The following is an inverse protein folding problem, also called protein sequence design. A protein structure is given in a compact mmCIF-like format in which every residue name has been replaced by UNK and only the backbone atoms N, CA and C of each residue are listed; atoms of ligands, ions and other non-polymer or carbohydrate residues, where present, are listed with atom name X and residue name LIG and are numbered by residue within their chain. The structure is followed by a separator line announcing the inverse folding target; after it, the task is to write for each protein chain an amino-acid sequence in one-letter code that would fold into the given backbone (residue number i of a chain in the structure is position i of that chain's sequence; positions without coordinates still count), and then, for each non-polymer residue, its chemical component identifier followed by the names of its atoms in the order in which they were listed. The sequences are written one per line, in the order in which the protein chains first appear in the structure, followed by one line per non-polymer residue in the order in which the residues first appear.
data_IF_807955008978
#
_entry.id   IF_807955008978
#
_cell.length_a   1.000
_cell.length_b   1.000
_cell.length_c   1.000
_cell.angle_alpha   90.00
_cell.angle_beta   90.00
_cell.angle_gamma   90.00
#
_symmetry.space_group_name_H-M   'P 1'
#
loop_
_entity.id
_entity.type
_entity.pdbx_description
1 polymer ?
#
# COMPACT_ATOMS: atom_id res chain seq x y z
N UNK A 1 1.84 -19.02 -30.32
CA UNK A 1 2.41 -18.48 -29.16
C UNK A 1 1.64 -18.28 -28.27
N UNK A 2 1.11 -18.44 -26.91
CA UNK A 2 0.16 -16.98 -26.26
C UNK A 2 0.65 -16.30 -25.61
N UNK A 3 0.26 -15.05 -25.92
CA UNK A 3 0.88 -13.65 -25.34
C UNK A 3 -0.60 -13.68 -24.17
N UNK A 4 0.13 -13.17 -22.98
CA UNK A 4 -0.62 -13.13 -21.76
C UNK A 4 -0.31 -11.04 -21.14
N UNK A 5 -1.42 -10.87 -21.60
CA UNK A 5 -2.12 -9.39 -21.10
C UNK A 5 -1.91 -9.14 -19.28
N UNK A 6 -0.74 -9.65 -19.04
CA UNK A 6 -0.38 -9.33 -17.59
C UNK A 6 -1.27 -7.69 -16.81
N UNK A 7 -1.14 -6.72 -17.89
CA UNK A 7 -2.01 -5.46 -17.32
C UNK A 7 -3.35 -5.99 -17.41
N UNK A 8 -4.47 -6.41 -17.25
CA UNK A 8 -5.55 -7.06 -17.57
C UNK A 8 -5.66 -8.02 -16.76
N UNK A 9 -5.14 -8.66 -16.43
CA UNK A 9 -5.21 -10.14 -15.39
C UNK A 9 -4.78 -9.95 -14.11
N UNK A 10 -3.95 -8.76 -13.49
CA UNK A 10 -3.05 -8.78 -12.61
C UNK A 10 -3.01 -7.18 -12.04
N UNK A 11 -2.95 -6.91 -10.78
CA UNK A 11 -2.27 -5.15 -10.87
C UNK A 11 -0.76 -5.74 -10.27
N UNK A 12 -0.04 -5.86 -11.46
CA UNK A 12 1.08 -6.21 -11.56
C UNK A 12 1.86 -5.31 -11.41
N UNK A 13 1.37 -3.67 -11.52
CA UNK A 13 2.30 -2.48 -11.54
C UNK A 13 2.52 -2.44 -9.68
N UNK A 14 1.21 -2.52 -9.46
CA UNK A 14 0.79 -2.35 -7.57
C UNK A 14 1.69 -3.44 -6.97
N UNK A 15 1.47 -4.70 -7.18
CA UNK A 15 2.71 -5.71 -6.90
C UNK A 15 3.79 -5.40 -6.83
N UNK A 16 4.39 -5.04 -7.87
CA UNK A 16 5.98 -4.90 -8.03
C UNK A 16 6.28 -3.42 -7.44
N UNK A 17 5.37 -2.51 -7.75
CA UNK A 17 5.85 -1.04 -6.92
C UNK A 17 5.91 -1.60 -4.86
N UNK A 18 5.04 -2.47 -4.61
CA UNK A 18 5.22 -2.94 -3.39
C UNK A 18 6.65 -3.97 -3.15
N UNK A 19 6.72 -4.66 -3.43
CA UNK A 19 7.90 -5.55 -3.73
C UNK A 19 9.22 -4.59 -3.83
N UNK A 20 9.59 -3.53 -5.06
CA UNK A 20 10.17 -2.38 -4.58
C UNK A 20 10.72 -1.65 -3.57
N UNK A 21 9.26 -1.46 -2.95
CA UNK A 21 9.43 0.14 -1.95
C UNK A 21 9.75 -1.07 -0.63
N UNK A 22 8.92 -2.38 -0.73
CA UNK A 22 9.85 -3.35 0.91
C UNK A 22 10.97 -3.08 0.41
N UNK A 23 11.63 -3.34 -0.88
CA UNK A 23 13.38 -3.43 -0.54
C UNK A 23 14.11 -2.19 -0.36
N UNK A 24 13.49 -1.10 -0.77
CA UNK A 24 14.00 0.11 -0.70
C UNK A 24 14.08 0.62 0.23
N UNK A 25 13.29 0.55 1.40
CA UNK A 25 13.06 0.86 2.21
C UNK A 25 12.87 0.25 3.82
N UNK A 26 13.88 -1.00 3.68
CA UNK A 26 13.65 -2.27 4.79
C UNK A 26 12.37 -2.72 5.16
N UNK A 27 11.59 -2.85 4.58
CA UNK A 27 10.02 -2.86 4.64
C UNK A 27 9.86 -4.30 4.94
N UNK A 28 8.71 -4.68 5.52
CA UNK A 28 8.13 -5.77 5.40
C UNK A 28 6.64 -5.89 4.61
N UNK A 29 6.44 -6.96 3.92
CA UNK A 29 4.97 -6.80 3.95
C UNK A 29 3.71 -7.29 5.01
N UNK A 30 2.72 -7.20 5.30
CA UNK A 30 1.71 -7.63 5.61
C UNK A 30 1.28 -8.42 5.68
N UNK A 31 0.55 -8.43 4.31
CA UNK A 31 -0.21 -9.87 3.69
C UNK A 31 1.06 -11.04 3.56
N UNK A 32 0.80 -12.09 4.45
CA UNK A 32 1.63 -13.49 4.17
C UNK A 32 2.99 -13.99 5.33
N UNK A 33 2.75 -12.55 5.95
CA UNK A 33 3.70 -12.62 6.76
C UNK A 33 3.34 -12.38 8.19
N UNK A 34 4.01 -13.11 9.25
CA UNK A 34 4.10 -13.63 10.66
C UNK A 34 4.50 -12.47 11.68
N UNK A 35 3.96 -11.13 11.23
CA UNK A 35 4.46 -10.16 12.36
C UNK A 35 4.63 -10.53 13.67
N UNK A 36 3.87 -11.53 14.33
CA UNK A 36 4.09 -11.93 15.53
C UNK A 36 5.38 -13.06 15.75
N UNK A 37 5.97 -12.54 15.28
CA UNK A 37 7.72 -13.05 15.34
C UNK A 37 8.52 -11.80 15.19
N UNK A 38 8.27 -10.89 14.98
CA UNK A 38 8.65 -9.44 15.08
C UNK A 38 8.86 -8.86 16.80
N UNK A 39 10.29 -8.79 17.27
CA UNK A 39 10.39 -8.96 18.77
C UNK A 39 9.95 -7.34 18.97
N UNK A 40 10.37 -6.10 18.27
CA UNK A 40 9.89 -5.01 18.62
C UNK A 40 9.28 -4.38 18.54
N UNK A 41 8.21 -5.34 18.05
CA UNK A 41 5.99 -4.56 18.17
C UNK A 41 5.79 -4.87 19.75
N UNK A 42 5.29 -3.72 20.08
CA UNK A 42 4.31 -3.87 21.34
C UNK A 42 3.10 -4.58 20.82
N UNK A 43 2.61 -5.25 21.81
CA UNK A 43 0.97 -6.12 22.16
C UNK A 43 0.26 -5.32 21.17
N UNK A 44 0.07 -4.39 21.53
CA UNK A 44 -1.36 -3.04 21.09
C UNK A 44 -0.61 -3.32 19.13
N UNK A 45 0.44 -3.20 19.02
CA UNK A 45 0.73 -3.26 17.78
C UNK A 45 0.69 -3.81 16.92
N UNK A 46 1.18 -5.17 17.40
CA UNK A 46 0.67 -6.47 16.71
C UNK A 46 -0.38 -6.87 16.62
N UNK A 47 -1.72 -6.29 17.78
CA UNK A 47 -2.96 -6.35 18.16
C UNK A 47 -3.51 -5.86 16.57
N UNK A 48 -2.64 -4.51 16.21
CA UNK A 48 -3.31 -3.42 15.07
C UNK A 48 -2.99 -4.36 13.72
N UNK A 49 -2.02 -4.69 13.70
CA UNK A 49 -1.50 -4.54 12.50
C UNK A 49 -1.73 -6.43 11.91
N UNK A 50 -2.55 -7.31 13.00
CA UNK A 50 -3.61 -8.50 12.57
C UNK A 50 -4.46 -8.64 12.70
N UNK A 51 -5.22 -7.01 12.61
CA UNK A 51 -6.93 -7.08 12.43
C UNK A 51 -6.39 -6.09 11.19
N UNK A 52 -5.81 -5.33 10.53
CA UNK A 52 -5.42 -4.26 9.43
C UNK A 52 -4.46 -5.29 8.37
N UNK A 53 -4.04 -6.42 8.85
CA UNK A 53 -3.16 -6.71 7.90
C UNK A 53 -3.44 -7.06 6.34
N UNK A 54 -4.99 -7.06 5.75
CA UNK A 54 -5.20 -7.06 4.37
C UNK A 54 -5.18 -5.60 4.00
N UNK A 55 -5.37 -4.36 4.36
CA UNK A 55 -5.85 -3.19 4.34
C UNK A 55 -4.55 -2.17 4.11
N UNK A 56 -3.30 -2.92 5.07
CA UNK A 56 -2.08 -2.09 5.24
C UNK A 56 -1.13 -2.78 4.21
N UNK A 57 -0.14 -2.16 3.10
CA UNK A 57 0.54 -2.44 2.57
C UNK A 57 1.70 -3.20 3.06
N UNK A 58 2.85 -1.83 3.84
CA UNK A 58 4.05 -2.61 4.32
C UNK A 58 3.91 -2.14 5.73
N UNK A 59 5.27 -2.31 6.18
CA UNK A 59 5.39 -1.93 7.94
C UNK A 59 7.35 -2.26 8.18
N UNK A 60 7.06 -1.49 9.01
CA UNK A 60 8.54 -1.67 9.86
C UNK A 60 8.64 -1.08 10.78
N UNK A 61 9.60 -1.52 12.18
CA UNK A 61 10.25 -0.91 13.30
C UNK A 61 10.77 0.44 12.86
N UNK A 62 11.18 1.59 13.04
CA UNK A 62 12.42 2.58 13.06
C UNK A 62 13.24 2.09 13.95
N UNK A 63 14.68 3.10 13.93
CA UNK A 63 15.47 2.93 14.85
C UNK A 63 15.22 2.71 16.52
N UNK A 64 13.90 3.73 16.62
CA UNK A 64 13.91 3.56 18.28
C UNK A 64 12.49 2.82 18.64
N UNK A 65 12.22 1.44 17.31
CA UNK A 65 11.11 0.51 17.59
C UNK A 65 9.45 0.83 17.80
N UNK A 66 9.74 2.15 17.22
CA UNK A 66 8.23 2.48 16.82
C UNK A 66 7.75 2.06 15.49
N UNK A 67 6.81 1.75 15.31
CA UNK A 67 6.03 0.97 13.86
C UNK A 67 5.86 2.32 13.05
N UNK A 68 6.19 2.24 12.25
CA UNK A 68 5.67 2.72 11.09
C UNK A 68 4.82 1.96 9.36
N UNK A 69 4.02 2.25 9.02
CA UNK A 69 3.41 2.00 8.01
C UNK A 69 3.11 2.53 7.11
N UNK A 70 3.05 1.93 5.68
CA UNK A 70 3.41 2.57 4.48
C UNK A 70 2.33 2.29 3.56
N UNK A 71 1.64 3.04 2.91
CA UNK A 71 0.84 2.71 1.64
C UNK A 71 1.49 2.97 0.39
N UNK A 72 1.18 2.14 -0.38
CA UNK A 72 2.25 2.07 -1.81
C UNK A 72 1.22 2.25 -3.10
N UNK A 73 1.49 3.29 -3.59
CA UNK A 73 0.86 3.78 -4.73
C UNK A 73 2.38 3.68 -5.90
N UNK A 74 1.39 2.77 -7.30
CA UNK A 74 2.13 3.12 -8.63
C UNK A 74 1.65 4.20 -9.53
N UNK A 75 2.50 5.18 -10.00
CA UNK A 75 2.09 5.42 -11.27
C UNK A 75 2.96 5.73 -12.40
N UNK A 76 2.51 5.97 -13.65
CA UNK A 76 3.06 6.22 -14.68
C UNK A 76 3.60 7.70 -14.75
N UNK A 77 4.68 8.08 -15.11
CA UNK A 77 5.35 9.47 -15.61
C UNK A 77 4.39 10.37 -16.64
N UNK A 78 4.88 11.32 -15.96
CA UNK A 78 3.68 12.01 -17.22
C UNK A 78 1.84 11.84 -16.42
N UNK A 79 1.19 11.15 -15.84
CA UNK A 79 0.10 11.07 -15.05
C UNK A 79 -0.45 11.62 -14.37
N UNK A 80 -0.86 12.60 -13.75
CA UNK A 80 -1.63 13.36 -12.99
C UNK A 80 -2.66 12.98 -12.09
N UNK A 81 -3.60 12.13 -12.18
CA UNK A 81 -4.40 11.50 -11.81
C UNK A 81 -4.34 10.87 -10.32
N UNK A 82 -5.15 11.37 -8.85
CA UNK A 82 -4.74 11.20 -7.71
C UNK A 82 -5.11 9.41 -7.93
N UNK A 83 -4.26 9.23 -6.86
CA UNK A 83 -4.33 7.82 -6.45
C UNK A 83 -5.12 7.15 -6.23
N UNK A 84 -5.91 5.43 -6.37
CA UNK A 84 -7.02 5.59 -5.67
C UNK A 84 -6.59 4.87 -4.03
N UNK A 85 -7.29 4.92 -3.60
CA UNK A 85 -7.78 4.28 -2.00
C UNK A 85 -9.14 3.35 -1.55
N UNK A 86 -8.52 2.16 -0.60
CA UNK A 86 -9.87 1.87 -0.53
C UNK A 86 -10.70 2.22 0.64
N UNK A 87 -12.33 2.61 0.79
CA UNK A 87 -12.65 2.61 2.64
C UNK A 87 -12.17 2.39 3.63
N UNK A 88 -11.90 1.01 3.43
CA UNK A 88 -11.05 -0.03 4.25
C UNK A 88 -9.83 0.69 4.97
N UNK A 89 -8.49 0.30 3.73
CA UNK A 89 -7.38 1.19 3.76
C UNK A 89 -7.57 2.36 4.62
N UNK A 90 -8.17 3.03 3.84
CA UNK A 90 -7.88 4.52 4.21
C UNK A 90 -8.59 4.43 5.96
N UNK A 91 -9.66 3.58 6.62
CA UNK A 91 -9.98 3.95 7.64
C UNK A 91 -9.05 2.76 8.96
N UNK A 92 -8.20 2.36 8.39
CA UNK A 92 -7.06 1.37 8.79
C UNK A 92 -6.17 2.25 9.52
N UNK A 93 -5.78 3.14 8.18
CA UNK A 93 -4.31 4.38 8.26
C UNK A 93 -5.22 5.22 9.02
N UNK A 94 -5.88 5.54 9.12
CA UNK A 94 -6.76 6.72 9.90
C UNK A 94 -6.30 6.54 11.44
N UNK A 95 -6.89 5.04 12.05
CA UNK A 95 -6.51 4.42 13.00
C UNK A 95 -5.63 4.30 13.44
N UNK A 96 -4.65 4.05 12.44
CA UNK A 96 -2.92 4.20 13.29
C UNK A 96 -2.73 5.25 13.46
N UNK A 97 -2.89 6.24 12.73
CA UNK A 97 -2.93 7.87 13.04
C UNK A 97 -3.28 8.16 14.10
N UNK A 98 -4.44 8.06 14.84
CA UNK A 98 -5.21 8.05 15.73
C UNK A 98 -4.30 7.06 17.19
N UNK A 99 -3.41 6.44 16.91
CA UNK A 99 -2.66 5.21 17.92
C UNK A 99 -1.04 6.09 17.76
N UNK A 100 -0.90 7.33 17.21
CA UNK A 100 0.81 7.49 17.27
C UNK A 100 1.67 6.79 16.80
N UNK A 101 1.15 6.06 15.61
CA UNK A 101 1.37 5.12 14.42
C UNK A 101 2.16 6.09 13.56
N UNK A 102 3.53 5.68 13.09
CA UNK A 102 3.63 6.70 11.86
C UNK A 102 2.88 6.15 10.77
N UNK A 103 2.63 7.16 9.29
CA UNK A 103 1.85 6.29 8.37
C UNK A 103 2.52 7.16 7.68
N UNK A 104 3.32 6.59 6.27
CA UNK A 104 3.88 7.32 5.45
C UNK A 104 2.55 6.90 4.12
N UNK A 105 2.78 7.36 2.73
CA UNK A 105 2.45 7.26 1.74
C UNK A 105 3.74 7.34 0.82
N UNK A 106 3.84 6.25 0.07
CA UNK A 106 4.95 5.59 -0.85
C UNK A 106 4.96 6.01 -2.56
N UNK A 107 5.09 6.57 -3.10
CA UNK A 107 4.50 7.08 -4.85
C UNK A 107 5.92 6.44 -5.15
N UNK A 108 5.61 4.74 -6.12
CA UNK A 108 6.40 4.70 -7.22
C UNK A 108 6.53 4.88 -8.25
N UNK A 109 6.74 5.79 -9.05
CA UNK A 109 6.77 6.08 -10.80
C UNK A 109 7.79 5.57 -11.29
N UNK A 110 7.14 4.68 -12.50
CA UNK A 110 7.48 4.01 -13.55
C UNK A 110 7.81 4.61 -14.48
N UNK A 111 8.93 5.04 -15.43
CA UNK A 111 9.09 5.61 -16.66
C UNK A 111 9.02 4.67 -17.63
N UNK A 112 9.35 5.17 -18.96
CA UNK A 112 9.03 4.52 -20.45
C UNK A 112 10.76 3.57 -20.73
N UNK A 113 11.59 4.53 -19.97
CA UNK A 113 12.80 4.29 -20.34
C UNK A 113 13.27 2.61 -19.09
N UNK A 114 12.21 1.97 -18.24
CA UNK A 114 12.31 1.17 -17.39
C UNK A 114 12.89 1.50 -16.01
N UNK A 115 13.45 2.96 -15.56
CA UNK A 115 13.42 3.61 -14.52
C UNK A 115 12.75 3.54 -13.85
N UNK A 116 12.99 3.77 -12.26
CA UNK A 116 11.77 4.00 -11.26
C UNK A 116 12.30 4.90 -10.25
N UNK A 117 11.46 5.65 -9.81
CA UNK A 117 11.66 6.95 -8.72
C UNK A 117 10.74 6.45 -7.80
N UNK A 118 11.49 7.21 -6.68
CA UNK A 118 10.36 6.80 -5.22
C UNK A 118 10.57 8.01 -4.78
N UNK A 119 9.11 8.51 -3.72
CA UNK A 119 8.68 9.82 -3.06
C UNK A 119 7.96 8.91 -2.10
N UNK A 120 8.35 9.72 -1.22
CA UNK A 120 7.72 8.91 0.49
C UNK A 120 7.61 10.69 1.21
N UNK A 121 6.46 10.44 1.74
CA UNK A 121 5.43 11.52 2.08
C UNK A 121 4.92 10.67 3.99
N UNK A 122 4.45 12.21 4.39
CA UNK A 122 3.48 11.77 5.09
C UNK A 122 2.39 11.43 4.90
N UNK A 123 1.49 10.47 5.23
CA UNK A 123 0.04 10.41 4.92
C UNK A 123 -1.04 11.36 4.88
N UNK A 124 -1.14 11.69 3.68
CA UNK A 124 -2.60 13.03 3.77
C UNK A 124 -3.87 11.91 2.97
N UNK A 125 -4.64 12.04 3.79
CA UNK A 125 -5.80 11.83 2.96
C UNK A 125 -6.28 12.42 2.35
N UNK A 126 -6.00 13.81 2.11
CA UNK A 126 -6.84 14.28 0.73
C UNK A 126 -5.54 14.06 -1.05
N UNK A 127 -4.75 13.14 -0.77
CA UNK A 127 -4.33 12.97 -2.09
C UNK A 127 -4.94 12.02 -2.69
N UNK A 128 -5.81 10.97 -2.03
CA UNK A 128 -6.14 10.21 -2.37
C UNK A 128 -7.80 10.62 -2.97
N UNK A 129 -8.02 9.54 -4.02
CA UNK A 129 -9.60 9.65 -4.22
C UNK A 129 -10.50 7.73 -3.70
N UNK A 130 -11.27 8.33 -2.56
CA UNK A 130 -11.58 7.04 -2.24
C UNK A 130 -12.30 6.32 -3.21
N UNK A 131 -12.20 4.87 -3.65
CA UNK A 131 -12.59 4.01 -4.90
C UNK A 131 -12.62 2.70 -3.96
N UNK A 132 -14.05 2.12 -3.50
CA UNK A 132 -14.10 0.66 -3.21
C UNK A 132 -14.52 -0.38 -4.51
N UNK A 133 -14.19 -0.04 -5.53
CA UNK A 133 -14.23 -1.00 -7.01
C UNK A 133 -15.23 -0.14 -7.26
N UNK A 134 -15.53 -0.04 -8.46
CA UNK A 134 -16.79 0.45 -9.59
C UNK A 134 -16.71 -1.02 -10.71
N UNK A 135 -15.74 -1.93 -10.62
CA UNK A 135 -15.31 -3.03 -11.54
C UNK A 135 -16.77 -3.89 -11.44
N UNK A 136 -16.98 -4.00 -10.42
CA UNK A 136 -18.40 -5.05 -10.10
C UNK A 136 -19.71 -4.44 -10.33
N UNK A 137 -20.12 -3.48 -10.50
CA UNK A 137 -21.01 -2.99 -10.29
C UNK A 137 -21.61 -2.72 -11.95
N UNK A 138 -20.80 -2.74 -12.76
CA UNK A 138 -21.34 -2.69 -14.23
C UNK A 138 -22.30 -3.69 -14.61
N UNK A 139 -21.63 -5.43 -13.88
CA UNK A 139 -22.40 -6.39 -14.88
C UNK A 139 -23.81 -6.88 -13.91
N UNK A 140 -24.29 -6.02 -13.00
CA UNK A 140 -25.65 -6.46 -12.19
C UNK A 140 -26.47 -4.73 -12.94
N UNK A 141 -26.34 -4.29 -13.77
CA UNK A 141 -27.21 -3.29 -14.92
C UNK A 141 -27.03 -3.02 -15.97
N UNK A 142 -26.54 -4.76 -16.18
CA UNK A 142 -27.06 -5.31 -17.80
C UNK A 142 -27.40 -6.70 -17.97
N UNK A 143 -28.33 -6.64 -16.89
CA UNK A 143 -28.95 -8.49 -16.49
C UNK A 143 -30.72 -7.83 -16.40
#
# INVERSE_FOLDING_TARGET
MKTYNLKTEYNWRGDVAELLAKHRYGAKRTEGYDFRKEPDLSPKENALLKRLWKSIDLYKCDESGQLEIYEVKAKTFGVSRRSDITSSSLAAYQQALAQNIKVHSVTVTFYDNWEVSFVIEDFDATKFRVNDGGHYRRVLLSA
#
